data_IF_686797973212
#
_entry.id   IF_686797973212
#
_cell.length_a   1.000
_cell.length_b   1.000
_cell.length_c   1.000
_cell.angle_alpha   90.00
_cell.angle_beta   90.00
_cell.angle_gamma   90.00
#
_symmetry.space_group_name_H-M   'P 1'
#
loop_
_entity.id
_entity.type
_entity.pdbx_description
1 polymer ?
#
# COMPACT_ATOMS: atom_id res chain seq x y z
N UNK A 1 -14.93 -9.84 -1.17
CA UNK A 1 -13.51 -10.04 -1.31
C UNK A 1 -12.89 -10.80 0.24
N UNK A 2 -11.69 -11.39 -0.83
CA UNK A 2 -10.86 -12.46 0.85
C UNK A 2 -9.90 -11.43 1.34
N UNK A 3 -9.42 -11.29 2.27
CA UNK A 3 -8.10 -10.92 2.87
C UNK A 3 -7.05 -10.77 2.39
N UNK A 4 -6.40 -11.54 1.25
CA UNK A 4 -5.59 -11.67 0.17
C UNK A 4 -5.86 -10.88 -1.03
N UNK A 5 -7.37 -10.79 -1.03
CA UNK A 5 -7.19 -9.55 -2.09
C UNK A 5 -7.26 -8.01 -1.92
N UNK A 6 -7.90 -8.24 -0.53
CA UNK A 6 -7.76 -6.89 0.11
C UNK A 6 -6.08 -6.11 -0.14
N UNK A 7 -5.25 -7.36 0.72
CA UNK A 7 -4.10 -6.95 0.53
C UNK A 7 -2.83 -6.52 -0.90
N UNK A 8 -3.54 -7.36 -1.72
CA UNK A 8 -3.09 -7.02 -3.24
C UNK A 8 -3.54 -5.66 -3.63
N UNK A 9 -4.88 -5.40 -3.22
CA UNK A 9 -5.16 -3.99 -3.72
C UNK A 9 -4.37 -2.71 -3.05
N UNK A 10 -4.41 -2.96 -1.83
CA UNK A 10 -3.43 -2.14 -1.53
C UNK A 10 -2.16 -2.12 -1.63
N UNK A 11 -1.50 -2.87 -2.21
CA UNK A 11 0.05 -3.10 -2.75
C UNK A 11 -0.51 -2.25 -4.07
N UNK A 12 -1.12 -2.80 -4.53
CA UNK A 12 -1.60 -1.63 -6.32
C UNK A 12 -1.41 -0.22 -5.99
N UNK A 13 -2.21 -0.29 -4.80
CA UNK A 13 -3.06 1.42 -4.72
C UNK A 13 -1.67 1.93 -4.20
N UNK A 14 -0.92 1.66 -3.26
CA UNK A 14 0.38 2.27 -2.92
C UNK A 14 1.25 2.42 -4.23
N UNK A 15 1.82 1.75 -5.48
CA UNK A 15 2.66 1.73 -6.15
C UNK A 15 1.83 2.48 -7.20
N UNK A 16 0.28 2.98 -7.35
CA UNK A 16 0.05 4.11 -8.38
C UNK A 16 0.27 5.71 -7.74
N UNK A 17 0.18 4.87 -6.39
CA UNK A 17 0.56 6.38 -5.78
C UNK A 17 1.76 7.10 -5.87
N UNK A 18 2.99 5.60 -5.49
CA UNK A 18 4.10 6.56 -5.40
C UNK A 18 4.15 6.60 -7.21
N UNK A 19 3.82 6.13 -8.33
CA UNK A 19 3.64 6.15 -9.18
C UNK A 19 3.68 7.71 -9.79
N UNK A 20 2.67 8.30 -9.09
CA UNK A 20 1.90 9.40 -9.60
C UNK A 20 3.01 10.55 -8.97
N UNK A 21 3.29 10.04 -6.98
CA UNK A 21 4.59 10.58 -6.70
C UNK A 21 5.74 11.45 -7.68
N UNK A 22 6.18 10.47 -8.37
CA UNK A 22 7.21 10.42 -8.98
C UNK A 22 6.93 11.19 -10.27
N UNK A 23 5.84 11.39 -10.78
CA UNK A 23 5.31 11.85 -11.56
C UNK A 23 5.12 13.39 -12.05
N UNK A 24 4.46 13.71 -10.63
CA UNK A 24 4.27 14.66 -10.30
C UNK A 24 4.53 15.78 -9.35
N UNK A 25 5.65 15.33 -8.92
CA UNK A 25 6.81 15.53 -7.87
C UNK A 25 6.30 15.65 -6.73
N UNK A 26 5.29 14.66 -6.32
CA UNK A 26 4.46 15.04 -5.11
C UNK A 26 5.62 14.68 -3.94
N UNK A 27 5.35 15.34 -2.80
CA UNK A 27 5.99 14.61 -1.41
C UNK A 27 5.88 13.12 -1.03
N UNK A 28 6.39 12.03 -0.89
CA UNK A 28 5.84 11.23 -0.51
C UNK A 28 5.44 11.25 1.01
N UNK A 29 4.05 10.68 1.31
CA UNK A 29 3.90 10.88 3.18
C UNK A 29 4.75 10.01 4.27
N UNK A 30 5.32 10.64 4.83
CA UNK A 30 6.08 10.12 5.71
C UNK A 30 5.04 9.13 6.35
N UNK A 31 5.65 7.48 6.45
CA UNK A 31 5.04 6.58 6.98
C UNK A 31 4.20 5.71 6.08
N UNK A 32 3.74 6.15 5.02
CA UNK A 32 2.78 5.94 3.97
C UNK A 32 3.53 4.06 4.41
N UNK A 33 4.81 3.94 3.72
CA UNK A 33 5.29 2.79 3.07
C UNK A 33 4.90 1.79 4.52
N UNK A 34 5.26 2.67 5.72
CA UNK A 34 5.42 1.63 7.41
C UNK A 34 4.05 0.89 7.11
N UNK A 35 3.16 2.44 6.97
CA UNK A 35 1.51 1.91 7.28
C UNK A 35 0.89 0.70 6.29
N UNK A 36 0.88 0.87 5.00
CA UNK A 36 1.23 -0.17 3.96
C UNK A 36 1.36 -1.43 4.32
N UNK A 37 2.88 -1.28 4.52
CA UNK A 37 3.16 -2.46 5.11
C UNK A 37 2.62 -3.44 5.98
N UNK A 38 2.58 -2.95 7.19
CA UNK A 38 1.82 -3.35 8.26
C UNK A 38 0.74 -4.09 7.82
N UNK A 39 -0.67 -3.31 7.52
CA UNK A 39 -1.85 -3.48 6.91
C UNK A 39 -1.69 -4.93 5.87
N UNK A 40 -0.81 -4.62 4.99
CA UNK A 40 -0.63 -6.14 4.32
C UNK A 40 -0.41 -7.18 4.99
N UNK A 41 0.61 -6.99 6.24
CA UNK A 41 1.23 -8.01 6.37
C UNK A 41 0.38 -8.73 7.49
N UNK A 42 -0.41 -7.59 8.31
CA UNK A 42 -2.27 -7.87 9.14
C UNK A 42 -2.91 -8.90 8.44
N UNK A 43 -3.18 -8.41 7.20
CA UNK A 43 -4.08 -8.65 6.87
C UNK A 43 -3.22 -10.38 6.25
N UNK A 44 -2.23 -10.73 6.15
CA UNK A 44 -1.84 -12.13 5.59
C UNK A 44 -1.87 -12.85 6.47
N UNK A 45 -1.57 -12.48 7.84
CA UNK A 45 -1.44 -13.43 9.21
C UNK A 45 -2.87 -13.72 9.77
N UNK A 46 -3.62 -13.17 9.39
CA UNK A 46 -4.88 -13.22 10.11
C UNK A 46 -5.72 -14.52 9.40
N UNK A 47 -5.13 -15.25 7.99
CA UNK A 47 -5.18 -16.72 7.39
C UNK A 47 -4.59 -17.66 8.04
#
# INVERSE_FOLDING_TARGET
MTKQEAAAMLVQLYADYSTLCDKYGWPPSDGMSEAVTIAVQSLREVE
#
